data_IF_884644198247
#
_entry.id   IF_884644198247
#
_cell.length_a   1.000
_cell.length_b   1.000
_cell.length_c   1.000
_cell.angle_alpha   90.00
_cell.angle_beta   90.00
_cell.angle_gamma   90.00
#
_symmetry.space_group_name_H-M   'P 1'
#
loop_
_entity.id
_entity.type
_entity.pdbx_description
1 polymer ?
#
# COMPACT_ATOMS: atom_id res chain seq x y z
N UNK A 1 -13.62 -7.89 13.97
CA UNK A 1 -12.84 -6.94 12.97
C UNK A 1 -12.14 -7.88 11.93
N UNK A 2 -11.95 -7.34 10.84
CA UNK A 2 -11.41 -8.09 9.85
C UNK A 2 -10.01 -7.48 9.76
N UNK A 3 -9.27 -9.09 9.56
CA UNK A 3 -7.65 -8.32 9.46
C UNK A 3 -7.40 -8.12 8.50
N UNK A 4 -6.09 -7.54 8.24
CA UNK A 4 -5.53 -6.76 6.66
C UNK A 4 -4.06 -6.83 7.07
N UNK A 5 -3.32 -7.83 6.52
CA UNK A 5 -1.75 -7.75 6.90
C UNK A 5 -1.14 -7.11 5.57
N UNK A 6 -0.48 -6.12 5.36
CA UNK A 6 0.48 -5.62 4.46
C UNK A 6 2.03 -5.89 4.38
N UNK A 7 2.59 -6.44 3.25
CA UNK A 7 3.36 -6.92 2.70
C UNK A 7 4.58 -5.79 2.07
N UNK A 8 5.81 -5.73 3.02
CA UNK A 8 6.18 -4.52 2.31
C UNK A 8 6.22 -3.11 3.13
N UNK A 9 7.29 -2.78 3.79
CA UNK A 9 6.82 -1.48 4.71
C UNK A 9 7.51 -0.09 3.74
N UNK A 10 7.69 -0.09 2.43
CA UNK A 10 7.79 0.97 1.29
C UNK A 10 6.95 2.54 1.68
N UNK A 11 6.84 3.19 0.76
CA UNK A 11 6.39 4.51 0.93
C UNK A 11 4.89 3.93 -0.05
N UNK A 12 4.35 3.46 -0.17
CA UNK A 12 2.69 2.94 -0.58
C UNK A 12 2.40 1.93 0.03
N UNK A 13 3.67 0.80 0.93
CA UNK A 13 2.84 -0.50 1.97
C UNK A 13 2.55 0.72 3.39
N UNK A 14 3.02 1.28 3.88
CA UNK A 14 3.31 1.75 4.97
C UNK A 14 1.62 2.90 4.90
N UNK A 15 1.84 3.53 3.52
CA UNK A 15 0.39 4.52 3.34
C UNK A 15 -1.05 3.38 2.95
N UNK A 16 -0.83 1.80 2.60
CA UNK A 16 -1.91 1.34 2.73
C UNK A 16 -2.80 0.97 3.93
N UNK A 17 -1.45 0.46 5.14
CA UNK A 17 -1.75 0.08 6.31
C UNK A 17 -2.38 1.12 7.29
N UNK A 18 -1.82 2.89 6.89
CA UNK A 18 -2.18 3.37 7.58
C UNK A 18 -3.80 4.15 6.76
N UNK A 19 -4.06 3.50 5.52
CA UNK A 19 -5.88 3.74 5.24
C UNK A 19 -6.43 2.51 5.44
N UNK A 20 -5.80 1.71 5.87
CA UNK A 20 -6.46 0.16 6.52
C UNK A 20 -7.11 0.67 7.80
N UNK A 21 -6.04 0.63 8.89
CA UNK A 21 -6.54 1.60 9.67
C UNK A 21 -7.28 2.93 10.45
N UNK A 22 -7.28 3.73 9.63
CA UNK A 22 -8.68 4.92 9.24
C UNK A 22 -9.96 3.75 8.90
N UNK A 23 -9.97 3.04 7.73
CA UNK A 23 -10.75 2.16 7.51
C UNK A 23 -11.58 1.38 8.42
N UNK A 24 -10.75 0.69 9.96
CA UNK A 24 -11.39 0.46 11.04
C UNK A 24 -10.92 -1.04 10.78
N UNK A 25 -9.72 -1.58 10.03
CA UNK A 25 -9.12 -3.02 10.11
C UNK A 25 -8.04 -3.01 11.39
N UNK A 26 -8.26 -4.42 11.81
CA UNK A 26 -7.26 -4.86 12.48
C UNK A 26 -5.63 -4.96 11.24
N UNK A 27 -4.80 -3.90 11.56
CA UNK A 27 -3.98 -4.17 10.19
C UNK A 27 -2.37 -4.84 11.37
N UNK A 28 -1.84 -5.59 10.69
CA UNK A 28 -0.37 -5.70 10.88
C UNK A 28 0.29 -5.57 9.50
N UNK A 29 1.66 -5.23 9.84
CA UNK A 29 2.97 -4.66 8.63
C UNK A 29 3.75 -5.57 8.57
N UNK A 30 4.33 -6.26 7.56
CA UNK A 30 5.65 -6.82 7.83
C UNK A 30 6.41 -6.77 6.26
N UNK A 31 7.38 -6.73 6.70
CA UNK A 31 8.84 -6.49 6.20
C UNK A 31 9.68 -7.43 6.49
N UNK A 32 10.41 -7.39 4.81
CA UNK A 32 11.40 -8.43 5.44
C UNK A 32 13.02 -7.99 5.58
N UNK A 33 12.88 -6.53 4.99
CA UNK A 33 14.21 -5.97 5.15
C UNK A 33 14.05 -5.01 6.40
N UNK A 34 14.44 -3.52 6.12
CA UNK A 34 14.63 -2.78 7.35
C UNK A 34 13.16 -1.56 6.75
N UNK A 35 12.66 -1.14 7.88
CA UNK A 35 11.57 0.03 7.39
C UNK A 35 11.90 1.57 7.64
N UNK A 36 12.26 2.18 6.66
CA UNK A 36 12.68 3.69 7.22
C UNK A 36 12.15 4.60 8.39
N UNK A 37 13.19 5.22 9.21
CA UNK A 37 12.29 5.60 10.45
C UNK A 37 11.37 6.49 10.18
N UNK A 38 11.44 7.41 8.81
CA UNK A 38 10.26 8.17 8.99
C UNK A 38 8.81 7.49 8.56
N UNK A 39 8.68 5.78 8.41
CA UNK A 39 7.19 5.26 8.44
C UNK A 39 7.20 4.30 9.44
N UNK A 40 8.38 4.21 9.93
CA UNK A 40 8.32 3.56 11.78
C UNK A 40 7.18 4.43 12.15
N UNK A 41 7.90 5.56 12.60
CA UNK A 41 7.16 7.09 13.10
C UNK A 41 5.61 7.03 12.25
N UNK A 42 5.40 7.06 11.63
CA UNK A 42 4.12 7.05 10.83
C UNK A 42 2.92 5.85 11.44
N UNK A 43 3.75 4.58 11.30
CA UNK A 43 3.32 3.79 11.76
C UNK A 43 2.62 3.53 13.18
N UNK A 44 3.84 3.83 14.26
CA UNK A 44 3.73 4.12 15.24
C UNK A 44 2.36 4.81 15.90
N UNK A 45 2.45 6.50 15.16
CA UNK A 45 1.25 7.28 15.33
C UNK A 45 0.01 6.42 15.10
N UNK A 46 -0.11 6.23 13.87
CA UNK A 46 -1.81 5.29 13.59
C UNK A 46 -1.32 3.94 14.61
N UNK A 47 -0.61 3.79 15.44
CA UNK A 47 -0.78 2.90 16.21
C UNK A 47 -0.79 1.24 15.53
N UNK A 48 -0.23 1.18 14.24
CA UNK A 48 -0.08 0.37 13.22
C UNK A 48 0.88 -1.01 13.88
N UNK A 49 0.76 -1.93 14.48
CA UNK A 49 1.88 -2.54 14.39
C UNK A 49 2.49 -3.10 13.23
N UNK A 50 3.93 -3.21 13.27
CA UNK A 50 4.78 -3.37 12.40
C UNK A 50 6.04 -4.72 13.01
N UNK A 51 6.63 -5.36 11.73
CA UNK A 51 7.70 -5.94 11.81
C UNK A 51 8.62 -5.57 11.12
N UNK A 52 9.58 -5.77 11.26
CA UNK A 52 11.14 -6.40 10.24
C UNK A 52 12.63 -6.84 10.42
N UNK A 53 12.50 -7.24 9.40
CA UNK A 53 14.17 -8.59 9.34
C UNK A 53 13.49 -9.76 9.12
N UNK A 54 12.22 -9.91 8.87
CA UNK A 54 11.61 -11.39 8.72
C UNK A 54 9.87 -11.18 9.12
N UNK A 55 9.60 -12.41 8.34
CA UNK A 55 8.11 -12.63 8.65
C UNK A 55 7.38 -13.64 9.93
N UNK A 56 6.72 -12.95 10.62
CA UNK A 56 5.70 -13.74 11.51
C UNK A 56 4.39 -14.48 10.86
N UNK A 57 4.95 -16.07 10.12
CA UNK A 57 3.90 -16.37 8.92
C UNK A 57 2.57 -16.71 9.99
N UNK A 58 2.43 -16.47 11.67
CA UNK A 58 1.09 -16.77 12.57
C UNK A 58 0.40 -15.87 11.61
N UNK A 59 0.71 -14.54 12.15
CA UNK A 59 0.20 -13.19 11.99
C UNK A 59 0.08 -12.78 10.60
N UNK A 60 0.41 -13.37 9.59
CA UNK A 60 -0.10 -13.04 8.00
C UNK A 60 -0.72 -14.09 7.71
N UNK A 61 -0.94 -15.37 8.41
CA UNK A 61 -1.87 -16.43 7.88
C UNK A 61 -3.01 -16.13 8.42
N UNK A 62 -3.33 -15.26 9.45
CA UNK A 62 -4.38 -15.56 10.82
C UNK A 62 -4.95 -14.33 9.13
N UNK A 63 -4.39 -13.53 8.67
CA UNK A 63 -5.16 -12.28 8.16
C UNK A 63 -6.67 -12.76 7.20
N UNK A 64 -7.33 -12.07 6.77
CA UNK A 64 -8.70 -11.99 5.93
C UNK A 64 -8.30 -11.72 4.45
N UNK A 65 -6.94 -11.15 4.14
CA UNK A 65 -6.79 -10.48 3.46
C UNK A 65 -5.12 -9.41 2.98
N UNK A 66 -4.32 -10.18 1.96
CA UNK A 66 -3.25 -9.76 1.97
C UNK A 66 -2.70 -8.23 1.22
N UNK A 67 -2.61 -7.72 1.66
CA UNK A 67 -1.90 -6.20 0.23
C UNK A 67 -0.50 -6.08 0.16
N UNK A 68 0.04 -6.57 -1.24
CA UNK A 68 1.34 -6.61 -1.20
C UNK A 68 2.02 -6.02 -2.04
N UNK A 69 3.07 -5.27 -1.71
CA UNK A 69 3.80 -4.45 -2.41
C UNK A 69 4.71 -5.33 -3.91
N UNK A 70 4.24 -4.58 -4.89
CA UNK A 70 4.48 -5.05 -6.03
C UNK A 70 6.02 -5.06 -6.57
N UNK A 71 7.09 -4.53 -5.49
CA UNK A 71 8.54 -5.29 -5.82
C UNK A 71 8.75 -6.92 -4.84
N UNK A 72 7.54 -7.13 -4.39
CA UNK A 72 7.80 -8.58 -3.83
C UNK A 72 7.26 -9.58 -4.30
N UNK A 73 8.44 -10.21 -5.42
CA UNK A 73 8.36 -11.60 -6.11
C UNK A 73 7.22 -12.53 -5.49
N UNK A 74 6.35 -12.66 -6.96
CA UNK A 74 5.21 -14.03 -6.73
C UNK A 74 5.63 -15.17 -5.69
N UNK A 75 7.04 -15.68 -6.60
CA UNK A 75 7.73 -16.67 -6.00
C UNK A 75 8.52 -16.54 -4.22
N UNK A 76 8.30 -15.47 -3.86
CA UNK A 76 8.72 -15.07 -2.45
C UNK A 76 7.73 -16.41 -1.60
N UNK A 77 8.76 -17.11 -0.53
CA UNK A 77 8.32 -18.21 0.04
C UNK A 77 6.78 -17.32 1.31
N UNK A 78 6.82 -16.99 1.65
CA UNK A 78 5.40 -16.34 2.03
C UNK A 78 4.64 -15.84 1.50
N UNK A 79 4.42 -15.40 0.03
CA UNK A 79 3.70 -15.06 -0.62
C UNK A 79 3.00 -16.72 -1.25
N UNK A 80 3.60 -17.63 -1.59
CA UNK A 80 3.48 -19.11 -1.75
C UNK A 80 2.44 -19.78 -1.09
N UNK A 81 2.93 -19.56 0.56
CA UNK A 81 2.48 -20.06 1.99
C UNK A 81 0.75 -19.52 1.90
N UNK A 82 0.77 -17.50 1.13
CA UNK A 82 -0.43 -17.40 1.36
C UNK A 82 -1.40 -17.17 0.70
N UNK A 83 -0.94 -18.01 -0.57
CA UNK A 83 -1.62 -18.24 -1.96
C UNK A 83 -2.05 -19.54 -1.62
N UNK A 84 -1.47 -20.63 -0.88
CA UNK A 84 -1.83 -22.14 -0.77
C UNK A 84 -2.79 -22.37 0.35
N UNK A 85 -2.71 -21.05 1.42
CA UNK A 85 -3.62 -21.06 2.36
C UNK A 85 -5.30 -20.12 2.33
N UNK A 86 -5.44 -19.95 0.72
CA UNK A 86 -6.33 -19.66 -0.07
C UNK A 86 -6.47 -17.51 0.14
N UNK A 87 -5.80 -17.31 0.72
CA UNK A 87 -6.10 -15.96 1.19
C UNK A 87 -5.73 -15.10 0.10
N UNK A 88 -6.79 -14.17 -0.02
CA UNK A 88 -6.76 -13.32 -1.33
C UNK A 88 -5.45 -12.17 -1.07
N UNK A 89 -4.79 -11.94 -1.93
CA UNK A 89 -3.54 -10.78 -2.11
C UNK A 89 -3.78 -10.00 -3.52
N UNK A 90 -3.52 -8.72 -2.45
CA UNK A 90 -4.02 -7.62 -4.02
C UNK A 90 -2.89 -6.51 -3.66
N UNK A 91 -3.07 -5.27 -4.87
CA UNK A 91 -1.94 -4.76 -4.43
C UNK A 91 -2.20 -3.37 -4.03
N UNK A 92 -1.48 -2.70 -3.51
CA UNK A 92 -1.74 -1.32 -2.79
C UNK A 92 -2.75 -0.45 -3.51
N UNK A 93 -2.93 -0.37 -4.81
CA UNK A 93 -3.41 0.28 -5.92
C UNK A 93 -4.67 -0.12 -5.93
N UNK A 94 -4.98 -2.12 -5.95
CA UNK A 94 -5.92 -1.93 -5.83
C UNK A 94 -6.86 -1.80 -4.84
N UNK A 95 -6.10 -1.79 -3.31
CA UNK A 95 -6.67 -1.84 -2.64
C UNK A 95 -6.74 -0.32 -2.01
N UNK A 96 -6.18 1.09 -2.55
CA UNK A 96 -6.66 2.29 -2.57
C UNK A 96 -7.64 2.47 -3.63
N UNK A 97 -7.78 2.11 -4.31
CA UNK A 97 -8.94 1.94 -5.72
C UNK A 97 -10.23 2.24 -5.08
N UNK A 98 -10.50 1.26 -3.76
CA UNK A 98 -11.57 0.68 -3.17
C UNK A 98 -11.86 2.03 -2.58
N UNK A 99 -11.15 2.91 -2.01
CA UNK A 99 -11.87 3.84 -1.21
C UNK A 99 -11.52 5.24 -2.21
N UNK A 100 -11.32 4.84 -3.28
CA UNK A 100 -11.46 6.43 -4.16
C UNK A 100 -12.84 7.06 -4.16
N UNK A 101 -13.65 6.77 -3.52
CA UNK A 101 -15.68 6.95 -3.77
C UNK A 101 -16.05 7.55 -5.00
N UNK A 102 -16.29 9.06 -4.85
CA UNK A 102 -16.32 9.75 -6.22
C UNK A 102 -15.50 10.16 -7.23
N UNK A 103 -14.28 10.42 -6.59
CA UNK A 103 -13.26 10.91 -7.20
C UNK A 103 -12.50 10.26 -8.53
N UNK A 104 -12.28 10.39 -9.56
CA UNK A 104 -12.23 10.62 -10.84
C UNK A 104 -10.25 10.20 -10.86
N UNK A 105 -9.55 9.13 -11.13
CA UNK A 105 -8.62 8.92 -11.21
C UNK A 105 -8.26 9.00 -12.76
N UNK A 106 -7.09 9.94 -12.65
CA UNK A 106 -6.28 9.11 -13.99
C UNK A 106 -4.54 9.12 -13.21
N UNK A 107 -4.45 7.83 -14.32
CA UNK A 107 -2.86 6.94 -14.22
C UNK A 107 -2.69 7.56 -15.05
N UNK A 108 -1.16 7.87 -14.78
CA UNK A 108 0.28 7.93 -15.85
C UNK A 108 1.36 6.92 -15.85
N UNK A 109 1.33 6.26 -16.76
CA UNK A 109 2.59 5.13 -16.72
C UNK A 109 3.13 5.17 -18.13
N UNK A 110 4.83 4.73 -18.27
CA UNK A 110 5.02 4.38 -19.37
C UNK A 110 6.77 4.65 -18.98
N UNK A 111 7.84 4.38 -19.82
CA UNK A 111 8.78 4.11 -19.29
C UNK A 111 9.65 5.52 -19.12
N UNK A 112 9.68 6.74 -19.98
CA UNK A 112 9.92 7.89 -19.01
C UNK A 112 8.77 8.68 -19.63
N UNK A 113 9.07 10.13 -18.57
CA UNK A 113 8.13 10.96 -18.73
C UNK A 113 7.34 11.51 -17.89
N UNK A 114 6.86 10.28 -16.89
CA UNK A 114 5.75 9.98 -16.38
C UNK A 114 5.84 11.06 -15.41
N UNK A 115 6.77 11.50 -14.32
CA UNK A 115 6.74 12.49 -13.26
C UNK A 115 6.10 13.95 -14.51
N UNK A 116 6.93 14.02 -15.07
CA UNK A 116 6.76 15.40 -15.64
C UNK A 116 5.36 15.46 -16.51
N UNK A 117 5.05 14.77 -17.19
CA UNK A 117 3.45 14.20 -17.60
C UNK A 117 2.80 14.67 -16.50
N UNK A 118 2.40 13.87 -15.27
CA UNK A 118 1.73 14.10 -14.49
C UNK A 118 1.80 15.29 -13.40
N UNK A 119 2.86 15.51 -13.54
CA UNK A 119 2.71 16.98 -12.84
C UNK A 119 1.79 18.49 -13.87
N UNK A 120 2.19 17.76 -15.35
CA UNK A 120 1.68 19.11 -16.10
C UNK A 120 0.24 18.42 -16.07
N UNK A 121 -0.33 17.60 -16.17
CA UNK A 121 -1.78 17.47 -15.99
C UNK A 121 -2.63 18.00 -15.08
N UNK A 122 -1.73 18.08 -14.01
CA UNK A 122 -2.06 18.45 -12.33
C UNK A 122 -1.80 19.52 -12.82
N UNK A 123 -1.48 20.64 -12.98
CA UNK A 123 -1.19 21.98 -13.17
C UNK A 123 -2.58 22.52 -13.88
N UNK A 124 -2.50 21.95 -15.25
CA UNK A 124 -3.90 22.16 -15.98
C UNK A 124 -4.52 21.97 -14.79
N UNK A 125 -5.25 20.81 -14.64
CA UNK A 125 -6.43 20.60 -13.71
C UNK A 125 -6.53 21.37 -12.58
N UNK A 126 -5.38 22.25 -12.06
CA UNK A 126 -5.73 23.03 -10.83
C UNK A 126 -5.92 24.69 -11.37
N UNK A 127 -5.32 24.86 -12.87
CA UNK A 127 -5.69 26.27 -13.22
C UNK A 127 -6.82 25.99 -14.34
N UNK A 128 -7.76 25.22 -14.45
CA UNK A 128 -8.94 25.19 -14.40
C UNK A 128 -9.89 24.84 -13.30
N UNK A 129 -9.25 25.46 -12.51
CA UNK A 129 -10.24 25.57 -11.07
C UNK A 129 -10.91 23.80 -10.87
N UNK A 130 -10.21 23.20 -10.64
CA UNK A 130 -10.37 21.64 -10.54
C UNK A 130 -10.10 21.41 -9.09
N UNK A 131 -10.49 21.03 -8.40
CA UNK A 131 -10.07 20.60 -7.01
C UNK A 131 -9.30 18.69 -7.14
N UNK A 132 -8.18 18.89 -7.72
CA UNK A 132 -6.96 18.14 -8.29
C UNK A 132 -5.68 17.45 -7.05
N UNK A 133 -5.82 16.33 -7.17
CA UNK A 133 -4.25 15.81 -5.87
C UNK A 133 -3.80 14.92 -6.77
N UNK A 134 -2.38 15.29 -6.54
CA UNK A 134 -1.04 14.55 -7.35
C UNK A 134 -0.59 13.59 -6.06
N UNK A 135 -0.47 12.23 -6.82
CA UNK A 135 -0.36 11.01 -5.83
C UNK A 135 0.64 9.85 -6.78
N UNK A 136 1.45 9.87 -6.42
CA UNK A 136 2.61 8.49 -6.41
C UNK A 136 4.09 8.82 -6.36
N UNK A 137 4.78 7.92 -7.23
CA UNK A 137 6.64 7.99 -6.53
C UNK A 137 6.70 9.44 -7.52
N UNK A 138 6.65 10.35 -6.95
CA UNK A 138 6.67 11.73 -7.84
C UNK A 138 7.70 12.65 -6.71
#
# INVERSE_FOLDING_TARGET
>A
MKKIAVLGGGISGYGSAILAKKKGFDVFLSDMGKIADRYKAKLDEWQVPYEEGGHTEERILAAHEVVKSPGIPETAPIVRKIRAAGIPVISEMEFAGRYLGRSKCICITGSNGKTTTTSLVYKIMRDAGLNAALGGNI
#
